data_IF_229933546061
#
_entry.id   IF_229933546061
#
_cell.length_a   1.000
_cell.length_b   1.000
_cell.length_c   1.000
_cell.angle_alpha   90.00
_cell.angle_beta   90.00
_cell.angle_gamma   90.00
#
_symmetry.space_group_name_H-M   'P 1'
#
loop_
_entity.id
_entity.type
_entity.pdbx_description
1 polymer ?
#
# COMPACT_ATOMS: atom_id res chain seq x y z
N UNK A 1 5.24 -26.23 0.14
CA UNK A 1 4.80 -24.82 0.61
C UNK A 1 5.29 -23.44 -0.10
N UNK A 2 4.48 -22.93 -0.61
CA UNK A 2 4.44 -21.26 -1.27
C UNK A 2 4.77 -20.61 0.66
N UNK A 3 5.95 -19.71 0.19
CA UNK A 3 6.35 -18.95 1.06
C UNK A 3 5.40 -17.21 1.16
N UNK A 4 5.22 -17.29 2.12
CA UNK A 4 4.40 -16.05 2.22
C UNK A 4 5.23 -14.82 1.59
N UNK A 5 4.32 -14.26 0.37
CA UNK A 5 5.42 -13.25 -0.02
C UNK A 5 5.85 -11.64 0.92
N UNK A 6 6.34 -11.67 2.03
CA UNK A 6 5.73 -10.70 3.08
C UNK A 6 7.57 -10.86 3.24
N UNK A 7 8.43 -12.31 3.00
CA UNK A 7 9.66 -12.49 3.96
C UNK A 7 10.35 -11.51 3.29
N UNK A 8 11.60 -10.98 4.21
CA UNK A 8 12.69 -10.37 3.69
C UNK A 8 13.19 -8.91 3.33
N UNK A 9 12.61 -7.42 3.59
CA UNK A 9 13.01 -6.61 3.23
C UNK A 9 12.89 -6.03 2.02
N UNK A 10 13.07 -6.52 1.09
CA UNK A 10 12.97 -6.72 -0.26
C UNK A 10 11.49 -6.64 -0.81
N UNK A 11 10.26 -6.93 0.02
CA UNK A 11 8.96 -7.28 0.03
C UNK A 11 8.81 -5.71 0.27
N UNK A 12 8.79 -5.22 1.59
CA UNK A 12 8.41 -3.83 2.56
C UNK A 12 8.80 -2.41 1.53
N UNK A 13 10.36 -2.78 0.91
CA UNK A 13 10.47 -1.92 -0.11
C UNK A 13 9.59 -1.37 -1.48
N UNK A 14 9.46 -2.87 -1.85
CA UNK A 14 8.83 -2.89 -3.17
C UNK A 14 7.22 -2.55 -3.27
N UNK A 15 6.59 -2.77 -1.69
CA UNK A 15 5.31 -2.52 -1.52
C UNK A 15 5.26 -0.91 -1.10
N UNK A 16 6.29 -0.52 -0.79
CA UNK A 16 6.40 0.97 -0.38
C UNK A 16 6.32 2.04 -1.97
N UNK A 17 7.23 1.42 -2.83
CA UNK A 17 7.23 2.03 -3.91
C UNK A 17 6.17 1.56 -4.76
N UNK A 18 5.74 0.92 -4.39
CA UNK A 18 4.38 0.20 -5.70
C UNK A 18 3.03 1.02 -5.07
N UNK A 19 3.40 1.59 -3.82
CA UNK A 19 2.26 2.26 -3.50
C UNK A 19 2.16 3.84 -3.37
N UNK A 20 3.42 4.04 -2.77
CA UNK A 20 4.13 5.13 -3.83
C UNK A 20 3.95 5.63 -4.89
N UNK A 21 4.39 5.05 -5.72
CA UNK A 21 4.33 5.06 -7.52
C UNK A 21 2.24 5.25 -7.69
N UNK A 22 1.28 4.35 -6.83
CA UNK A 22 0.00 4.16 -7.62
C UNK A 22 -0.16 5.57 -6.99
N UNK A 23 -0.26 6.09 -5.47
CA UNK A 23 -0.44 7.51 -5.18
C UNK A 23 0.13 8.18 -5.86
N UNK A 24 1.02 8.65 -6.41
CA UNK A 24 1.50 9.72 -7.45
C UNK A 24 1.20 9.26 -8.49
N UNK A 25 0.76 8.47 -9.15
CA UNK A 25 -0.07 8.90 -10.52
C UNK A 25 -1.48 9.26 -10.09
N UNK A 26 -1.98 9.54 -8.86
CA UNK A 26 -3.61 9.60 -8.67
C UNK A 26 -3.39 11.24 -7.86
N UNK A 27 -2.18 11.98 -8.44
CA UNK A 27 -2.03 13.74 -8.01
C UNK A 27 -1.81 13.35 -6.76
N UNK A 28 -1.29 12.41 -6.32
CA UNK A 28 -0.52 12.49 -4.37
C UNK A 28 -1.59 12.11 -3.43
N UNK A 29 -2.92 12.13 -3.65
CA UNK A 29 -3.84 11.64 -2.80
C UNK A 29 -4.96 10.50 -3.62
N UNK A 30 -5.24 9.52 -2.86
CA UNK A 30 -6.33 8.34 -3.57
C UNK A 30 -7.17 7.79 -2.41
N UNK A 31 -8.40 7.52 -3.19
CA UNK A 31 -9.54 7.11 -1.90
C UNK A 31 -8.64 5.40 -1.74
N UNK A 32 -8.31 4.93 0.02
CA UNK A 32 -7.98 4.04 0.28
C UNK A 32 -8.26 3.05 -0.12
N UNK A 33 -9.81 2.41 -0.51
CA UNK A 33 -10.50 1.57 -1.33
C UNK A 33 -9.93 1.14 -2.49
N UNK A 34 -9.79 2.15 -3.18
CA UNK A 34 -8.83 2.27 -4.65
C UNK A 34 -7.74 1.84 -4.75
N UNK A 35 -6.78 2.40 -3.50
CA UNK A 35 -5.55 1.36 -3.13
C UNK A 35 -5.33 -0.06 -2.77
N UNK A 36 -6.40 -0.30 -1.73
CA UNK A 36 -6.40 -1.51 -1.14
C UNK A 36 -7.07 -2.50 -2.20
N UNK A 37 -7.64 -2.23 -3.74
CA UNK A 37 -8.77 -2.99 -4.62
C UNK A 37 -7.69 -2.93 -5.45
N UNK A 38 -6.58 -2.17 -6.01
CA UNK A 38 -5.57 -1.89 -6.63
C UNK A 38 -4.35 -3.07 -6.34
N UNK A 39 -3.91 -2.57 -4.93
CA UNK A 39 -3.23 -3.72 -4.64
C UNK A 39 -3.64 -5.20 -4.07
N UNK A 40 -4.90 -5.43 -4.07
CA UNK A 40 -5.42 -6.59 -4.23
C UNK A 40 -5.56 -7.24 -5.37
N UNK A 41 -5.94 -6.73 -6.20
CA UNK A 41 -5.35 -7.11 -8.35
C UNK A 41 -3.65 -7.54 -8.36
N UNK A 42 -2.79 -7.03 -7.60
CA UNK A 42 -1.79 -7.47 -7.28
C UNK A 42 -1.32 -8.61 -6.25
N UNK A 43 -2.34 -9.20 -6.11
CA UNK A 43 -2.55 -10.31 -4.68
C UNK A 43 -1.64 -10.13 -3.29
N UNK A 44 -1.86 -8.83 -3.06
CA UNK A 44 -2.01 -8.38 -1.77
C UNK A 44 -3.05 -8.35 -0.84
N UNK A 45 -2.98 -8.70 0.22
CA UNK A 45 -4.28 -8.41 1.36
C UNK A 45 -4.87 -7.57 1.98
N UNK A 46 -5.83 -6.93 1.61
CA UNK A 46 -6.83 -5.86 1.71
C UNK A 46 -6.30 -5.56 3.45
N UNK A 47 -6.78 -6.26 4.07
CA UNK A 47 -6.54 -6.06 6.12
C UNK A 47 -4.95 -5.92 6.25
N UNK A 48 -4.06 -7.12 5.84
CA UNK A 48 -2.49 -6.65 6.25
C UNK A 48 -2.22 -5.65 5.32
N UNK A 49 -2.57 -5.18 4.66
CA UNK A 49 -1.96 -3.77 3.63
C UNK A 49 -2.49 -2.41 4.36
N UNK A 50 -3.93 -2.94 4.81
CA UNK A 50 -4.75 -1.76 5.63
C UNK A 50 -3.88 -1.44 7.13
N UNK A 51 -3.74 -2.96 7.43
CA UNK A 51 -2.27 -2.32 9.14
C UNK A 51 -1.46 -1.89 8.88
N UNK A 52 -0.49 -2.41 7.26
CA UNK A 52 0.75 -2.02 7.20
C UNK A 52 0.52 -0.14 6.31
N UNK A 53 -0.32 0.28 6.00
CA UNK A 53 -0.47 1.46 5.44
C UNK A 53 0.62 2.72 6.41
N UNK A 54 0.13 2.37 8.16
CA UNK A 54 0.52 3.29 8.82
C UNK A 54 2.36 2.75 9.01
N UNK A 55 2.83 2.16 8.84
CA UNK A 55 4.04 1.65 8.87
C UNK A 55 4.74 1.88 7.31
N UNK A 56 4.15 2.30 6.28
CA UNK A 56 4.63 2.93 5.06
C UNK A 56 4.89 4.13 4.76
N UNK A 57 4.46 5.13 5.85
CA UNK A 57 4.52 6.12 5.79
C UNK A 57 3.01 6.95 5.35
N UNK A 58 2.06 6.04 5.29
CA UNK A 58 1.13 5.96 4.16
C UNK A 58 -0.16 6.61 5.51
N UNK A 59 -0.85 7.95 5.68
CA UNK A 59 -1.54 8.39 6.05
C UNK A 59 -3.16 8.26 5.63
N UNK A 60 -3.94 8.19 6.35
CA UNK A 60 -5.41 7.94 5.72
C UNK A 60 -5.68 9.28 6.38
N UNK A 61 -6.73 10.16 5.55
CA UNK A 61 -7.23 11.44 6.12
C UNK A 61 -8.57 11.70 5.45
N UNK A 62 -10.43 10.97 5.96
CA UNK A 62 -10.77 11.64 5.29
C UNK A 62 -11.02 10.50 4.13
N UNK A 63 -10.82 9.44 4.77
CA UNK A 63 -10.71 8.20 3.81
C UNK A 63 -10.00 8.15 2.24
N UNK A 64 -9.30 8.83 2.21
CA UNK A 64 -8.13 8.96 1.24
C UNK A 64 -6.61 8.63 1.64
N UNK A 65 -5.86 7.87 0.94
CA UNK A 65 -4.67 7.58 1.42
C UNK A 65 -3.45 8.69 1.17
N UNK A 66 -3.08 9.25 1.79
CA UNK A 66 -1.33 10.05 1.04
C UNK A 66 -0.36 9.42 1.75
N UNK A 67 1.11 9.84 1.22
CA UNK A 67 2.41 9.70 1.74
C UNK A 67 2.60 10.92 2.63
N UNK A 68 2.78 10.12 3.98
CA UNK A 68 3.65 11.30 5.17
C UNK A 68 4.50 11.67 4.72
N UNK A 69 4.74 12.89 4.23
CA UNK A 69 6.52 13.39 3.95
C UNK A 69 7.52 12.59 4.71
#
# INVERSE_FOLDING_TARGET
MPYPKWDARRGKLTIKRVLRSVIKANSGEMPVEDLLDHMSKQGYLKEALRRSLEVLDVEVVDGKARFRG
#
